data_IF_056482423165
#
_entry.id   IF_056482423165
#
_cell.length_a   1.000
_cell.length_b   1.000
_cell.length_c   1.000
_cell.angle_alpha   90.00
_cell.angle_beta   90.00
_cell.angle_gamma   90.00
#
_symmetry.space_group_name_H-M   'P 1'
#
loop_
_entity.id
_entity.type
_entity.pdbx_description
1 polymer ?
#
# COMPACT_ATOMS: atom_id res chain seq x y z
N UNK A 1 36.75 55.09 -62.13
CA UNK A 1 35.50 56.21 -61.98
C UNK A 1 34.44 55.30 -62.27
N UNK A 2 33.53 55.15 -61.46
CA UNK A 2 32.48 56.07 -60.01
C UNK A 2 31.76 55.35 -59.28
N UNK A 3 31.77 55.32 -58.13
CA UNK A 3 30.97 54.44 -56.98
C UNK A 3 29.71 54.67 -57.49
N UNK A 4 28.84 53.55 -57.05
CA UNK A 4 27.36 53.74 -56.14
C UNK A 4 27.27 52.98 -55.31
N UNK A 5 27.40 53.53 -53.85
CA UNK A 5 26.91 52.65 -52.66
C UNK A 5 24.89 53.31 -52.89
N UNK A 6 24.42 52.45 -52.05
CA UNK A 6 22.91 52.66 -51.73
C UNK A 6 22.49 51.18 -51.55
N UNK A 7 22.60 51.07 -50.14
CA UNK A 7 21.58 50.70 -48.92
C UNK A 7 20.37 50.06 -48.39
N UNK A 8 20.52 49.11 -47.79
CA UNK A 8 19.60 49.04 -47.11
C UNK A 8 18.57 48.24 -47.45
N UNK A 9 17.67 47.25 -46.47
CA UNK A 9 16.70 46.92 -45.76
C UNK A 9 16.99 45.52 -44.81
N UNK A 10 16.58 45.47 -43.73
CA UNK A 10 16.76 44.74 -42.46
C UNK A 10 15.54 43.55 -42.29
N UNK A 11 15.78 42.40 -41.83
CA UNK A 11 14.65 42.07 -41.03
C UNK A 11 13.72 41.02 -41.84
N UNK A 12 14.09 39.44 -41.39
CA UNK A 12 13.16 38.57 -40.97
C UNK A 12 14.18 37.62 -39.88
N UNK A 13 14.02 38.21 -38.34
CA UNK A 13 14.47 37.37 -37.62
C UNK A 13 13.33 36.28 -37.20
N UNK A 14 13.03 34.59 -37.73
CA UNK A 14 12.42 34.02 -37.19
C UNK A 14 12.60 33.56 -35.96
N UNK A 15 11.66 34.35 -35.08
CA UNK A 15 12.11 33.29 -33.71
C UNK A 15 11.20 32.52 -33.93
N UNK A 16 11.36 31.31 -33.98
CA UNK A 16 10.80 30.15 -33.14
C UNK A 16 10.69 29.59 -31.79
N UNK A 17 9.30 29.81 -31.70
CA UNK A 17 8.65 29.78 -30.57
C UNK A 17 8.68 28.63 -29.72
N UNK A 18 9.65 27.86 -29.10
CA UNK A 18 9.46 26.88 -28.79
C UNK A 18 8.66 27.35 -26.89
N UNK A 19 7.28 26.88 -27.59
CA UNK A 19 6.70 27.23 -25.99
C UNK A 19 6.98 25.88 -25.55
N UNK A 20 7.25 25.76 -24.53
CA UNK A 20 7.38 24.96 -23.31
C UNK A 20 5.93 24.25 -22.84
N UNK A 21 5.19 22.79 -23.48
CA UNK A 21 4.34 22.23 -22.75
C UNK A 21 4.59 21.78 -21.39
N UNK A 22 4.36 22.15 -20.17
CA UNK A 22 4.64 22.27 -19.17
C UNK A 22 3.25 20.83 -19.38
N UNK A 23 3.29 19.75 -19.44
CA UNK A 23 2.84 18.62 -19.01
C UNK A 23 2.91 17.93 -17.79
N UNK A 24 1.74 18.66 -16.93
CA UNK A 24 1.22 18.25 -15.71
C UNK A 24 1.01 16.96 -15.68
N UNK A 25 2.16 16.03 -15.31
CA UNK A 25 2.36 14.58 -14.95
C UNK A 25 1.17 14.69 -13.81
N UNK A 26 0.14 13.84 -13.31
CA UNK A 26 -0.49 14.00 -12.44
C UNK A 26 0.57 12.68 -11.68
N UNK A 27 0.76 12.89 -10.41
CA UNK A 27 1.85 11.71 -9.53
C UNK A 27 0.69 10.55 -9.18
N UNK A 28 1.04 9.56 -10.08
CA UNK A 28 0.73 8.00 -9.96
C UNK A 28 0.36 8.15 -8.29
N UNK A 29 -0.94 7.15 -8.02
CA UNK A 29 -1.39 6.89 -7.26
C UNK A 29 -0.77 5.88 -6.69
N UNK A 30 -0.35 5.47 -5.37
CA UNK A 30 0.18 4.22 -4.60
C UNK A 30 -1.45 3.35 -4.66
N UNK A 31 -0.62 2.11 -5.51
CA UNK A 31 -1.57 1.14 -5.43
C UNK A 31 -2.08 0.42 -4.30
N UNK A 32 -0.96 0.80 -3.44
CA UNK A 32 -1.11 -0.04 -1.77
C UNK A 32 -1.79 0.84 -1.23
N UNK A 33 -2.21 2.44 -1.35
CA UNK A 33 -2.66 3.45 -0.69
C UNK A 33 -4.02 3.33 -0.63
N UNK A 34 -4.52 2.30 -1.61
CA UNK A 34 -6.03 2.06 -1.85
C UNK A 34 -6.79 1.21 -1.02
N UNK A 35 -8.20 1.60 -0.45
CA UNK A 35 -8.55 0.36 0.40
C UNK A 35 -8.66 -0.67 -0.11
N UNK A 36 -8.86 -1.86 0.85
CA UNK A 36 -9.02 -3.13 0.13
C UNK A 36 -10.50 -3.30 0.11
N UNK A 37 -10.72 -3.89 -1.33
CA UNK A 37 -11.81 -4.70 -1.14
C UNK A 37 -11.82 -6.20 -0.34
N UNK A 38 -13.23 -6.52 -0.48
CA UNK A 38 -13.49 -8.15 -0.28
C UNK A 38 -12.90 -9.25 -1.38
N UNK A 39 -12.70 -8.87 -2.20
CA UNK A 39 -11.63 -9.55 -3.25
C UNK A 39 -10.44 -9.46 -2.90
N UNK A 40 -9.72 -8.52 -2.57
CA UNK A 40 -8.39 -8.54 -2.16
C UNK A 40 -7.76 -9.39 -1.37
N UNK A 41 -9.06 -9.46 -0.55
CA UNK A 41 -8.63 -10.03 1.18
C UNK A 41 -8.90 -11.43 1.06
N UNK A 42 -9.79 -11.87 -0.24
CA UNK A 42 -10.32 -13.52 -0.36
C UNK A 42 -9.01 -13.94 -0.58
N UNK A 43 -7.85 -14.31 -0.84
CA UNK A 43 -6.46 -14.92 -1.33
C UNK A 43 -5.89 -15.27 0.21
N UNK A 44 -6.06 -14.00 1.36
CA UNK A 44 -5.55 -13.91 2.81
C UNK A 44 -6.25 -15.31 3.49
N UNK A 45 -7.80 -14.68 3.47
CA UNK A 45 -8.88 -15.58 3.83
C UNK A 45 -8.61 -16.94 3.32
N UNK A 46 -8.75 -17.27 2.11
CA UNK A 46 -9.03 -19.03 1.96
C UNK A 46 -7.33 -19.70 2.46
N UNK A 47 -6.09 -19.03 2.44
CA UNK A 47 -4.86 -19.00 3.00
C UNK A 47 -4.70 -19.89 4.36
N UNK A 48 -5.83 -19.04 4.93
CA UNK A 48 -5.85 -19.11 6.53
C UNK A 48 -6.60 -20.30 6.83
N UNK A 49 -8.08 -20.55 6.19
CA UNK A 49 -8.31 -21.41 6.29
C UNK A 49 -8.59 -23.04 5.84
N UNK A 50 -7.36 -22.74 4.72
CA UNK A 50 -6.47 -24.14 4.42
C UNK A 50 -5.55 -24.15 5.40
N UNK A 51 -4.63 -23.32 6.20
CA UNK A 51 -4.17 -24.02 7.11
C UNK A 51 -4.71 -24.42 8.58
N UNK A 52 -6.22 -23.83 8.89
CA UNK A 52 -6.63 -24.38 9.41
C UNK A 52 -7.54 -25.82 9.29
N UNK A 53 -7.92 -26.21 8.05
CA UNK A 53 -8.27 -27.46 7.74
C UNK A 53 -6.97 -28.35 7.33
N UNK A 54 -6.19 -28.22 6.84
CA UNK A 54 -5.17 -29.35 6.75
C UNK A 54 -4.14 -29.42 7.86
N UNK A 55 -3.57 -28.05 8.45
CA UNK A 55 -2.50 -28.34 9.38
C UNK A 55 -1.58 -28.52 8.29
N UNK A 56 -1.00 -28.35 7.28
CA UNK A 56 -0.13 -28.44 6.06
C UNK A 56 0.89 -27.33 6.09
N UNK A 57 2.06 -27.56 5.61
CA UNK A 57 3.07 -26.44 5.70
C UNK A 57 2.98 -25.65 4.74
N UNK A 58 2.52 -25.72 3.54
CA UNK A 58 1.87 -25.20 2.47
C UNK A 58 1.01 -24.33 2.98
N UNK A 59 -0.33 -24.80 3.33
CA UNK A 59 -1.63 -23.49 3.61
C UNK A 59 -0.90 -22.62 4.82
N UNK A 60 -0.04 -23.24 5.75
CA UNK A 60 0.58 -22.70 6.66
C UNK A 60 1.44 -21.01 6.67
N UNK A 61 2.04 -21.72 5.61
CA UNK A 61 3.28 -20.57 5.16
C UNK A 61 3.02 -19.47 3.97
N UNK A 62 1.51 -19.80 2.89
CA UNK A 62 0.77 -19.05 2.06
C UNK A 62 0.30 -18.37 3.17
N UNK A 63 -0.68 -18.53 3.92
CA UNK A 63 -1.37 -17.93 5.31
C UNK A 63 -0.22 -16.70 5.67
N UNK A 64 0.80 -17.06 6.09
CA UNK A 64 1.59 -15.88 6.95
C UNK A 64 2.43 -14.92 5.71
N UNK A 65 2.57 -15.84 4.78
CA UNK A 65 3.18 -14.52 3.69
C UNK A 65 2.06 -13.36 2.66
N UNK A 66 0.68 -14.27 3.25
CA UNK A 66 -0.23 -13.50 2.52
C UNK A 66 -0.79 -12.37 3.63
N UNK A 67 -0.80 -12.60 4.80
CA UNK A 67 -0.97 -11.52 5.70
C UNK A 67 0.24 -10.76 6.16
N UNK A 68 1.54 -10.71 5.77
CA UNK A 68 2.48 -10.10 6.46
C UNK A 68 2.30 -8.81 5.26
N UNK A 69 2.16 -9.18 3.77
CA UNK A 69 2.40 -8.17 2.49
C UNK A 69 0.93 -7.36 3.59
N UNK A 70 -0.16 -7.62 4.39
CA UNK A 70 -1.17 -6.20 4.47
C UNK A 70 -0.26 -5.83 5.67
N UNK A 71 0.70 -5.94 6.14
CA UNK A 71 1.47 -5.15 7.10
C UNK A 71 2.36 -4.06 6.46
N UNK A 72 2.68 -4.66 5.33
CA UNK A 72 3.60 -2.83 4.17
C UNK A 72 2.18 -2.56 4.00
N UNK A 73 1.01 -2.59 4.23
CA UNK A 73 0.20 -1.45 3.39
C UNK A 73 0.35 0.03 4.10
N UNK A 74 0.07 0.73 3.75
CA UNK A 74 0.37 2.15 4.32
C UNK A 74 -1.03 2.50 5.51
N UNK A 75 -2.11 2.31 4.87
CA UNK A 75 -3.17 3.20 5.58
C UNK A 75 -4.29 2.15 5.58
N UNK A 76 -3.68 0.75 6.29
CA UNK A 76 -4.73 -0.11 6.88
C UNK A 76 -4.93 0.57 8.11
N UNK A 77 -5.94 0.04 9.05
CA UNK A 77 -5.94 0.40 10.45
C UNK A 77 -5.38 -0.55 11.04
N UNK A 78 -4.63 -0.11 12.16
CA UNK A 78 -4.22 -0.75 13.17
C UNK A 78 -4.34 -1.84 13.74
N UNK A 79 -6.09 -2.02 13.99
CA UNK A 79 -6.65 -3.27 14.22
C UNK A 79 -6.43 -4.03 13.25
N UNK A 80 -6.38 -3.75 11.67
CA UNK A 80 -5.93 -4.72 10.62
C UNK A 80 -4.37 -5.15 10.64
N UNK A 81 -3.68 -4.69 11.14
CA UNK A 81 -2.27 -4.42 11.17
C UNK A 81 -2.07 -5.50 12.19
N UNK A 82 -2.95 -5.10 13.65
CA UNK A 82 -2.65 -6.02 15.06
C UNK A 82 -3.31 -7.65 14.80
N UNK A 83 -4.35 -7.58 13.32
CA UNK A 83 -4.84 -8.86 13.05
C UNK A 83 -4.17 -9.72 11.93
N UNK A 84 -3.53 -8.88 10.93
CA UNK A 84 -2.47 -9.75 10.16
C UNK A 84 -1.40 -10.43 10.75
N UNK A 85 -0.69 -9.25 11.68
CA UNK A 85 0.49 -9.91 12.61
C UNK A 85 0.33 -11.05 13.25
N UNK A 86 -0.55 -11.44 14.08
CA UNK A 86 -1.40 -12.20 14.71
C UNK A 86 -1.31 -13.12 14.16
N UNK A 87 -2.08 -13.03 12.68
CA UNK A 87 -1.98 -14.54 11.61
C UNK A 87 -0.57 -15.06 11.35
N UNK A 88 0.45 -13.93 10.80
CA UNK A 88 1.71 -14.21 10.98
C UNK A 88 2.41 -15.20 12.22
N UNK A 89 2.15 -14.90 13.15
CA UNK A 89 2.79 -15.71 14.37
C UNK A 89 1.91 -17.45 14.66
N UNK A 90 0.54 -17.28 14.48
CA UNK A 90 -0.45 -18.10 14.50
C UNK A 90 -0.82 -19.51 13.73
N UNK A 91 -0.67 -18.91 12.29
CA UNK A 91 -0.81 -19.85 11.17
C UNK A 91 0.42 -20.61 10.66
N UNK A 92 0.46 -21.77 12.06
CA UNK A 92 1.60 -22.91 11.87
C UNK A 92 1.17 -24.30 12.35
N UNK A 93 1.65 -25.05 11.54
CA UNK A 93 1.73 -26.43 11.84
C UNK A 93 1.86 -26.80 13.04
N UNK A 94 0.74 -27.89 13.94
CA UNK A 94 0.84 -28.48 15.14
C UNK A 94 0.98 -29.72 14.87
N UNK A 95 1.38 -30.43 15.89
CA UNK A 95 1.36 -31.85 16.18
C UNK A 95 -0.07 -32.90 15.95
N UNK A 96 -1.01 -32.09 16.08
CA UNK A 96 -2.64 -32.64 15.87
C UNK A 96 -3.24 -31.37 15.69
N UNK A 97 -4.15 -31.46 14.52
CA UNK A 97 -5.59 -30.66 14.16
C UNK A 97 -6.73 -30.30 15.05
N UNK A 98 -6.28 -29.87 16.32
CA UNK A 98 -7.05 -29.46 17.14
C UNK A 98 -8.43 -28.91 17.27
N UNK A 99 -9.63 -29.22 17.38
CA UNK A 99 -11.17 -28.09 17.28
C UNK A 99 -10.83 -26.62 17.76
N UNK A 100 -9.68 -26.20 18.56
CA UNK A 100 -9.32 -25.17 18.98
C UNK A 100 -8.04 -24.48 18.17
N UNK A 101 -7.30 -25.10 17.83
CA UNK A 101 -6.89 -24.38 16.68
C UNK A 101 -7.24 -24.07 15.19
N UNK A 102 -8.14 -24.98 15.09
CA UNK A 102 -9.30 -24.57 13.56
C UNK A 102 -9.98 -23.72 13.83
N UNK A 103 -10.64 -23.28 15.20
CA UNK A 103 -11.81 -22.43 15.69
C UNK A 103 -10.84 -21.32 15.59
N UNK A 104 -9.79 -20.80 16.34
CA UNK A 104 -8.66 -19.74 16.21
C UNK A 104 -8.58 -19.32 14.79
N UNK A 105 -8.01 -20.15 13.71
CA UNK A 105 -7.24 -19.53 12.70
C UNK A 105 -8.76 -19.02 11.69
N UNK A 106 -9.96 -19.70 12.02
CA UNK A 106 -10.90 -19.50 11.08
C UNK A 106 -11.77 -18.01 11.52
N UNK A 107 -11.75 -17.63 12.88
CA UNK A 107 -12.06 -16.25 13.65
C UNK A 107 -11.08 -15.46 13.11
N UNK A 108 -9.61 -15.67 12.47
CA UNK A 108 -8.52 -14.78 12.22
C UNK A 108 -8.71 -14.76 10.85
N UNK A 109 -9.11 -15.54 10.33
CA UNK A 109 -9.78 -15.28 8.55
C UNK A 109 -10.99 -14.37 8.78
N UNK A 110 -11.74 -14.58 9.50
CA UNK A 110 -13.07 -13.66 9.26
C UNK A 110 -12.91 -12.38 9.59
N UNK A 111 -11.85 -12.57 10.94
CA UNK A 111 -11.31 -10.79 11.34
C UNK A 111 -10.79 -9.88 10.00
N UNK A 112 -10.17 -10.76 9.07
CA UNK A 112 -8.90 -10.26 8.00
C UNK A 112 -9.94 -9.34 7.49
N UNK A 113 -11.60 -10.21 6.92
CA UNK A 113 -12.08 -9.52 5.72
C UNK A 113 -12.79 -8.41 6.63
N UNK A 114 -13.36 -8.47 8.08
CA UNK A 114 -13.98 -7.50 8.27
C UNK A 114 -13.36 -6.19 8.55
N UNK A 115 -11.86 -6.65 8.84
CA UNK A 115 -11.03 -4.95 9.84
C UNK A 115 -10.27 -4.76 8.52
N UNK A 116 -9.68 -5.23 8.12
CA UNK A 116 -8.98 -5.07 7.14
C UNK A 116 -9.65 -3.87 5.58
N UNK A 117 -10.84 -3.86 5.67
CA UNK A 117 -11.51 -3.10 4.52
C UNK A 117 -11.43 -1.46 4.40
N UNK A 118 -10.80 -1.26 5.70
CA UNK A 118 -11.04 0.07 5.95
C UNK A 118 -9.68 1.07 5.60
N UNK A 119 -9.52 2.26 5.50
CA UNK A 119 -8.46 2.90 5.85
C UNK A 119 -8.35 3.86 6.73
N UNK A 120 -7.17 4.24 7.15
CA UNK A 120 -6.46 5.27 8.01
C UNK A 120 -5.92 6.10 7.44
N UNK A 121 -6.44 7.55 7.82
CA UNK A 121 -5.95 8.97 6.99
C UNK A 121 -4.43 8.93 7.65
N UNK A 122 -3.50 9.42 6.18
CA UNK A 122 -2.21 9.45 6.94
C UNK A 122 -2.17 10.63 8.32
N UNK A 123 -1.80 10.06 9.34
CA UNK A 123 -1.21 11.20 10.43
C UNK A 123 -0.32 11.66 10.11
N UNK A 124 -0.54 13.57 10.26
CA UNK A 124 -0.25 14.56 10.31
C UNK A 124 1.41 14.50 10.71
N UNK A 125 2.54 14.42 10.16
CA UNK A 125 4.07 14.03 10.77
C UNK A 125 4.59 15.60 11.49
N UNK A 126 4.19 15.66 13.01
CA UNK A 126 4.12 16.85 13.44
C UNK A 126 5.86 16.99 14.25
N UNK A 127 6.71 17.70 13.33
CA UNK A 127 7.89 17.79 13.63
C UNK A 127 8.27 18.28 14.73
N UNK A 128 7.05 18.49 15.65
CA UNK A 128 7.35 19.41 17.06
C UNK A 128 7.61 18.18 17.94
N UNK A 129 8.81 18.01 17.99
CA UNK A 129 9.55 17.33 19.36
C UNK A 129 9.04 17.76 20.77
N UNK A 130 8.18 18.20 21.16
CA UNK A 130 7.72 19.06 22.59
C UNK A 130 6.55 18.95 23.17
N UNK A 131 5.47 19.09 22.43
CA UNK A 131 4.22 18.69 22.69
C UNK A 131 3.34 18.27 23.16
N UNK A 132 3.95 17.20 23.84
CA UNK A 132 3.14 15.84 24.28
C UNK A 132 3.79 15.42 26.29
N UNK A 133 4.65 16.00 26.37
CA UNK A 133 5.41 15.97 27.89
C UNK A 133 4.60 17.47 28.61
N UNK A 134 3.59 17.65 28.95
CA UNK A 134 2.83 17.72 30.32
C UNK A 134 3.16 17.36 31.30
N UNK A 135 4.63 18.10 31.92
CA UNK A 135 4.99 17.85 33.34
C UNK A 135 3.70 17.42 34.14
N UNK A 136 3.11 16.46 34.80
CA UNK A 136 2.34 16.24 35.77
C UNK A 136 3.48 16.82 37.07
#
# INVERSE_FOLDING_TARGET
MTHRLTTLAIAAAGLLAFSPAISSAKPASDPLAEPLTKADLKPTYMAIVECARRNEEAGCSAARNLADRLLDRPYVTSICKDTAFAVTLQAKTAPSNSFDRKELLVTKADDILLLCRGKEDAKPVSNTLGDGIKKR
#
